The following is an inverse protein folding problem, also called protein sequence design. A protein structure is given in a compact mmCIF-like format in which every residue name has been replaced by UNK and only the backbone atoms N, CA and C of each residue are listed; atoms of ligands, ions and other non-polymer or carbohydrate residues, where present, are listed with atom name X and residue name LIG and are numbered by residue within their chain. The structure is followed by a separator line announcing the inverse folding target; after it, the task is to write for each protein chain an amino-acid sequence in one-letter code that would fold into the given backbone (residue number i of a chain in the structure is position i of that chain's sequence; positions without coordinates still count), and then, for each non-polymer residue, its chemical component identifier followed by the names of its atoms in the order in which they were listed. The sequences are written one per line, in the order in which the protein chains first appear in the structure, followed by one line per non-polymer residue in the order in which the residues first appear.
data_IF_552233939676
#
_entry.id   IF_552233939676
#
_cell.length_a   1.000
_cell.length_b   1.000
_cell.length_c   1.000
_cell.angle_alpha   90.00
_cell.angle_beta   90.00
_cell.angle_gamma   90.00
#
_symmetry.space_group_name_H-M   'P 1'
#
loop_
_entity.id
_entity.type
_entity.pdbx_description
1 polymer ?
#
# COMPACT_ATOMS: atom_id res chain seq x y z
N UNK A 1 -7.47 -26.27 0.00
CA UNK A 1 -6.50 -24.94 -0.29
C UNK A 1 -4.99 -25.00 0.27
N UNK A 2 -4.29 -24.55 -0.43
CA UNK A 2 -3.35 -24.20 0.22
C UNK A 2 -3.11 -22.53 0.67
N UNK A 3 -1.76 -22.49 1.45
CA UNK A 3 -1.57 -21.32 2.38
C UNK A 3 -1.30 -20.04 1.10
N UNK A 4 -1.67 -19.22 0.74
CA UNK A 4 -1.37 -17.82 0.01
C UNK A 4 -0.13 -17.62 0.16
N UNK A 5 1.17 -17.75 -0.67
CA UNK A 5 2.22 -17.23 -0.27
C UNK A 5 2.97 -16.61 -1.41
N UNK A 6 3.59 -15.89 -1.48
CA UNK A 6 4.02 -15.18 -2.24
C UNK A 6 6.01 -15.10 -1.82
N UNK A 7 6.33 -16.14 -2.97
CA UNK A 7 7.71 -16.32 -2.91
C UNK A 7 8.57 -15.26 -3.36
N UNK A 8 9.70 -14.26 -2.80
CA UNK A 8 10.45 -13.48 -3.13
C UNK A 8 10.91 -13.32 -3.64
N UNK A 9 11.88 -12.72 -4.56
CA UNK A 9 13.60 -13.18 -5.64
C UNK A 9 13.86 -11.53 -5.56
N UNK A 10 15.00 -11.52 -5.60
CA UNK A 10 16.06 -10.34 -5.09
C UNK A 10 15.90 -9.74 -6.92
N UNK A 11 15.79 -8.34 -6.24
CA UNK A 11 15.14 -7.46 -7.53
C UNK A 11 15.92 -5.78 -7.43
N UNK A 12 17.24 -5.89 -7.46
CA UNK A 12 17.59 -4.55 -6.78
C UNK A 12 17.75 -3.19 -7.63
N UNK A 13 17.82 -2.58 -7.19
CA UNK A 13 17.30 -1.00 -7.54
C UNK A 13 18.44 -0.72 -8.35
N UNK A 14 17.85 -0.13 -9.42
CA UNK A 14 18.60 0.20 -10.57
C UNK A 14 19.26 1.88 -10.75
N UNK A 15 18.19 2.38 -10.52
CA UNK A 15 18.56 4.23 -10.63
C UNK A 15 19.00 4.81 -8.87
N UNK A 16 18.54 3.87 -8.35
CA UNK A 16 18.25 4.39 -6.76
C UNK A 16 19.66 3.33 -6.52
N UNK A 17 20.77 4.38 -6.26
CA UNK A 17 21.73 3.79 -5.12
C UNK A 17 21.83 4.71 -3.73
N UNK A 18 20.65 5.57 -3.84
CA UNK A 18 20.52 6.49 -2.32
C UNK A 18 20.28 5.55 -1.78
N UNK A 19 20.66 5.41 -0.34
CA UNK A 19 20.38 5.09 0.60
C UNK A 19 19.31 5.98 1.39
N UNK A 20 19.13 6.07 2.54
CA UNK A 20 18.72 7.35 3.51
C UNK A 20 19.64 8.56 3.56
N UNK A 21 21.02 7.70 3.87
CA UNK A 21 21.91 8.61 4.15
C UNK A 21 22.33 8.67 2.44
N UNK A 22 23.55 10.14 2.18
CA UNK A 22 24.35 9.75 1.35
C UNK A 22 25.99 10.07 1.62
N UNK A 23 26.78 9.08 1.75
CA UNK A 23 28.25 9.10 1.73
C UNK A 23 28.99 9.72 0.79
N UNK A 24 29.80 10.83 1.45
CA UNK A 24 30.58 11.58 0.16
C UNK A 24 31.83 11.47 0.48
N UNK A 25 32.74 11.14 -0.33
CA UNK A 25 34.34 10.85 -0.31
C UNK A 25 35.39 12.04 -0.47
N UNK A 26 35.91 12.97 -0.23
CA UNK A 26 36.23 14.07 -0.73
C UNK A 26 37.32 13.29 -1.12
N UNK A 27 38.15 14.39 -1.93
CA UNK A 27 39.58 14.16 -2.71
C UNK A 27 40.82 14.35 -1.55
N UNK A 28 40.23 14.66 -0.17
CA UNK A 28 41.47 14.07 1.08
C UNK A 28 41.45 12.73 0.81
N UNK A 29 41.08 12.11 0.65
CA UNK A 29 41.12 10.57 0.89
C UNK A 29 42.39 9.99 0.16
N UNK A 30 43.25 9.28 1.06
CA UNK A 30 44.72 8.96 1.06
C UNK A 30 44.10 7.27 0.18
N UNK A 31 43.36 6.81 -0.06
CA UNK A 31 42.79 5.36 -0.60
C UNK A 31 43.78 4.56 0.72
N UNK A 32 43.58 4.71 1.79
CA UNK A 32 44.45 3.93 2.58
C UNK A 32 43.32 2.33 3.66
N UNK A 33 42.20 2.65 2.70
CA UNK A 33 41.16 1.60 3.12
C UNK A 33 40.54 1.38 4.49
N UNK A 34 40.89 1.84 5.64
CA UNK A 34 40.68 1.67 6.45
C UNK A 34 38.61 1.70 7.09
N UNK A 35 38.26 2.40 6.30
CA UNK A 35 36.80 2.70 6.22
C UNK A 35 36.24 1.27 5.76
N UNK A 36 37.19 0.40 5.04
CA UNK A 36 36.58 -1.11 4.48
C UNK A 36 36.43 -1.88 6.09
N UNK A 37 37.57 -1.70 6.62
CA UNK A 37 37.41 -2.35 8.02
C UNK A 37 36.79 -2.37 8.90
N UNK A 38 36.65 -0.70 8.85
CA UNK A 38 35.53 -0.10 9.74
C UNK A 38 34.37 -0.85 9.43
N UNK A 39 33.81 -0.67 8.40
CA UNK A 39 32.37 -0.67 8.22
C UNK A 39 31.84 -2.26 7.93
N UNK A 40 31.09 -2.68 8.94
CA UNK A 40 30.33 -4.22 8.62
C UNK A 40 29.52 -4.23 7.49
N UNK A 41 28.88 -2.90 7.06
CA UNK A 41 27.78 -2.80 5.82
C UNK A 41 27.78 -2.83 4.76
N UNK A 42 29.43 -3.15 4.51
CA UNK A 42 29.96 -2.86 2.53
C UNK A 42 29.90 -2.12 1.63
N UNK A 43 29.99 -0.73 2.80
CA UNK A 43 29.41 0.77 1.91
C UNK A 43 30.67 1.02 1.61
N UNK A 44 31.76 0.18 2.03
CA UNK A 44 33.19 0.79 0.93
C UNK A 44 33.74 -0.76 0.51
N UNK A 45 34.37 -0.32 -0.28
CA UNK A 45 34.51 -1.57 -1.59
C UNK A 45 35.97 -0.43 -2.36
N UNK A 46 37.20 -1.51 -2.87
CA UNK A 46 38.02 -1.05 -3.98
C UNK A 46 37.54 -1.07 -5.01
N UNK A 47 38.04 -0.23 -5.86
CA UNK A 47 37.55 -0.34 -7.51
C UNK A 47 38.13 -1.78 -8.01
N UNK A 48 37.20 -2.14 -8.67
CA UNK A 48 37.08 -3.72 -9.69
C UNK A 48 38.33 -3.48 -10.32
N UNK A 49 38.39 -2.56 -11.02
CA UNK A 49 39.89 -2.31 -11.91
C UNK A 49 41.25 -1.77 -11.72
N UNK A 50 40.42 -1.21 -10.64
CA UNK A 50 42.23 -0.78 -10.17
C UNK A 50 42.11 -1.04 -8.27
N UNK A 51 42.36 -1.71 -7.59
CA UNK A 51 42.30 -2.25 -6.16
C UNK A 51 42.97 -1.17 -5.57
N UNK A 52 44.08 -0.53 -5.88
CA UNK A 52 45.13 0.78 -5.43
C UNK A 52 44.00 1.55 -4.80
N UNK A 53 42.63 2.08 -5.52
CA UNK A 53 41.38 2.89 -5.44
C UNK A 53 40.58 2.63 -4.62
N UNK A 54 39.47 3.41 -4.22
CA UNK A 54 38.47 3.11 -3.27
C UNK A 54 37.56 3.00 -4.56
N UNK A 55 36.64 2.82 -4.75
CA UNK A 55 35.64 2.81 -5.41
C UNK A 55 34.34 3.56 -4.21
N UNK A 56 33.43 4.48 -5.14
CA UNK A 56 32.28 5.06 -4.74
C UNK A 56 31.11 4.26 -3.32
N UNK A 57 31.14 5.16 -2.61
CA UNK A 57 30.36 4.64 -1.55
C UNK A 57 29.04 3.71 -2.27
N UNK A 58 28.78 2.68 -1.61
CA UNK A 58 27.46 2.23 -1.30
C UNK A 58 26.64 3.09 -0.55
N UNK A 59 25.93 4.13 -0.98
CA UNK A 59 24.85 4.94 0.29
C UNK A 59 24.07 3.96 0.71
N UNK A 60 23.39 3.03 -0.12
CA UNK A 60 21.93 2.42 -0.07
C UNK A 60 22.66 1.23 1.40
N UNK A 61 23.54 0.89 1.58
CA UNK A 61 23.75 0.04 2.42
C UNK A 61 23.90 0.37 3.94
N UNK A 62 24.04 1.88 3.94
CA UNK A 62 24.61 2.79 5.35
C UNK A 62 23.82 2.76 6.77
N UNK A 63 23.86 1.91 7.38
CA UNK A 63 23.25 3.06 8.52
C UNK A 63 23.37 3.71 9.89
N UNK A 64 24.08 4.78 9.43
CA UNK A 64 24.45 5.56 10.48
C UNK A 64 25.22 5.32 11.60
N UNK A 65 26.02 4.32 11.44
CA UNK A 65 26.70 3.78 12.54
C UNK A 65 27.97 5.14 12.97
N UNK A 66 28.34 5.73 12.50
CA UNK A 66 29.47 6.59 11.96
C UNK A 66 30.87 6.07 12.07
N UNK A 67 31.03 4.64 12.45
CA UNK A 67 32.41 4.18 12.18
C UNK A 67 33.63 4.57 11.38
N UNK A 68 33.32 4.89 10.27
CA UNK A 68 34.15 4.90 9.07
C UNK A 68 34.81 6.71 9.23
N UNK A 69 33.49 7.36 9.57
CA UNK A 69 33.97 9.09 10.21
C UNK A 69 35.27 9.00 10.85
N UNK A 70 34.54 8.44 12.09
CA UNK A 70 35.96 8.19 13.20
C UNK A 70 37.25 7.70 12.85
N UNK A 71 37.11 6.67 12.03
CA UNK A 71 38.28 5.68 11.92
C UNK A 71 39.39 6.00 11.13
N UNK A 72 38.50 7.48 9.98
CA UNK A 72 39.01 8.17 8.96
C UNK A 72 40.95 9.05 9.34
N UNK A 73 41.65 8.65 8.75
CA UNK A 73 43.13 9.38 9.54
C UNK A 73 42.67 10.65 8.83
N UNK A 74 42.29 11.27 7.82
CA UNK A 74 42.40 12.20 6.76
C UNK A 74 40.67 12.41 7.28
N UNK A 75 39.36 12.28 7.90
CA UNK A 75 38.38 12.85 7.68
C UNK A 75 37.92 12.98 6.34
N UNK A 76 38.26 12.50 5.15
CA UNK A 76 37.73 12.32 3.92
C UNK A 76 36.52 11.98 3.75
N UNK A 77 35.32 11.58 4.78
CA UNK A 77 34.50 10.56 4.68
C UNK A 77 32.71 11.76 5.41
N UNK A 78 32.16 11.91 4.60
CA UNK A 78 31.12 12.46 5.48
C UNK A 78 29.84 11.79 4.95
N UNK A 79 29.07 11.68 6.36
CA UNK A 79 27.73 10.80 5.91
C UNK A 79 26.10 12.10 6.20
N UNK A 80 25.43 12.58 5.16
CA UNK A 80 24.58 13.55 5.41
C UNK A 80 23.29 12.89 4.91
N UNK A 81 22.35 13.60 5.47
CA UNK A 81 20.61 12.99 4.72
C UNK A 81 20.76 12.77 3.24
N UNK A 82 20.51 11.82 2.25
CA UNK A 82 20.22 12.06 1.25
C UNK A 82 19.05 12.94 0.76
N UNK A 83 19.67 13.79 -0.26
CA UNK A 83 18.53 15.12 -0.90
C UNK A 83 17.66 14.57 -1.64
N UNK A 84 17.31 13.33 -2.18
CA UNK A 84 16.73 12.76 -2.71
C UNK A 84 14.85 12.53 -1.64
N UNK A 85 15.78 11.85 -0.29
CA UNK A 85 14.45 11.54 0.52
C UNK A 85 14.34 13.00 1.66
N UNK A 86 14.63 14.50 1.25
CA UNK A 86 14.62 15.37 1.70
C UNK A 86 12.79 16.27 0.96
N UNK A 87 12.05 16.01 1.67
CA UNK A 87 10.24 16.03 1.82
C UNK A 87 10.11 14.74 1.52
N UNK A 88 9.23 14.98 0.91
CA UNK A 88 7.97 13.90 0.11
C UNK A 88 8.00 14.03 -1.22
N UNK A 89 8.24 12.72 -2.06
CA UNK A 89 7.61 12.32 -3.28
C UNK A 89 6.42 11.66 -3.37
N UNK A 90 5.48 12.15 -4.31
CA UNK A 90 3.85 11.89 -4.40
C UNK A 90 3.45 11.83 -3.18
N UNK A 91 3.75 12.80 -2.28
CA UNK A 91 2.96 12.60 -0.92
C UNK A 91 3.28 11.75 0.11
N UNK A 92 4.12 11.28 -0.43
CA UNK A 92 5.09 9.77 0.77
C UNK A 92 6.29 10.64 1.16
N UNK A 93 6.61 10.21 2.37
CA UNK A 93 7.52 10.99 2.79
C UNK A 93 9.03 10.29 2.64
N UNK A 94 9.85 10.98 2.04
CA UNK A 94 11.27 10.09 1.73
C UNK A 94 11.64 9.04 2.30
N UNK A 95 11.84 9.18 3.67
CA UNK A 95 11.77 7.83 4.69
C UNK A 95 11.20 6.50 4.57
N UNK A 96 10.04 7.09 3.93
CA UNK A 96 8.70 5.96 3.48
C UNK A 96 9.41 5.20 2.11
N UNK A 97 9.65 6.13 1.32
CA UNK A 97 10.15 5.59 -0.34
C UNK A 97 11.27 5.00 0.32
N UNK A 98 12.09 5.18 0.67
CA UNK A 98 13.19 4.23 0.87
C UNK A 98 12.88 2.90 1.30
N UNK A 99 12.46 2.90 2.28
CA UNK A 99 11.45 1.52 2.96
C UNK A 99 10.39 0.75 2.03
N UNK A 100 9.74 1.45 1.09
CA UNK A 100 9.02 0.85 -0.36
C UNK A 100 9.94 0.50 -1.42
N UNK A 101 11.24 1.11 -1.50
CA UNK A 101 12.05 0.25 -2.47
C UNK A 101 13.01 -0.74 -1.57
N UNK A 102 13.33 -0.80 -0.41
CA UNK A 102 13.73 -1.82 0.11
C UNK A 102 12.62 -2.99 0.29
N UNK A 103 11.53 -2.70 0.14
CA UNK A 103 10.64 -4.14 0.52
C UNK A 103 10.30 -4.54 -1.18
N UNK A 104 10.39 -4.08 -2.39
CA UNK A 104 10.83 -4.55 -3.57
C UNK A 104 11.77 -4.86 -3.72
N UNK A 105 12.99 -4.73 -3.50
CA UNK A 105 14.50 -5.44 -3.60
C UNK A 105 14.20 -6.84 -3.03
N UNK A 106 13.61 -7.03 -2.03
CA UNK A 106 14.20 -8.23 -1.10
C UNK A 106 12.92 -9.20 -1.07
N UNK A 107 12.00 -8.54 -1.00
CA UNK A 107 10.54 -9.15 -0.76
C UNK A 107 10.48 -9.38 0.87
N UNK A 108 11.33 -8.43 1.68
CA UNK A 108 11.32 -9.02 3.29
C UNK A 108 10.75 -7.71 3.69
N UNK A 109 10.10 -7.82 5.36
CA UNK A 109 10.02 -7.16 6.06
C UNK A 109 10.76 -6.16 6.77
N UNK A 110 11.01 -4.77 6.61
CA UNK A 110 12.13 -3.84 7.00
C UNK A 110 12.16 -4.12 8.54
N UNK A 111 13.49 -4.35 8.97
CA UNK A 111 13.56 -4.49 10.48
C UNK A 111 14.51 -2.84 10.63
N UNK A 112 14.43 -2.52 11.67
CA UNK A 112 14.73 -1.11 12.32
C UNK A 112 14.69 -1.36 14.14
N UNK A 113 15.98 -0.48 14.51
CA UNK A 113 16.13 -0.58 15.86
C UNK A 113 15.96 0.75 16.18
N UNK A 114 16.03 1.02 17.81
CA UNK A 114 15.96 2.34 18.75
C UNK A 114 14.33 2.87 18.91
N UNK A 115 13.62 1.85 18.60
CA UNK A 115 11.79 2.68 18.43
C UNK A 115 11.56 2.95 17.31
N UNK A 116 10.11 3.21 17.45
CA UNK A 116 9.66 3.40 16.25
C UNK A 116 9.96 5.49 15.62
N UNK A 117 10.63 5.35 14.61
CA UNK A 117 10.87 6.36 13.54
C UNK A 117 9.83 7.69 13.15
N UNK A 118 8.52 6.87 13.03
CA UNK A 118 7.86 7.87 12.24
C UNK A 118 6.79 8.64 13.14
N UNK A 119 6.11 9.20 12.87
CA UNK A 119 5.21 10.65 13.75
C UNK A 119 4.26 9.61 14.85
N UNK A 120 4.28 10.02 16.09
CA UNK A 120 3.71 9.26 17.12
C UNK A 120 2.10 9.85 16.90
N UNK A 121 2.13 10.73 16.83
CA UNK A 121 0.63 11.18 15.86
C UNK A 121 0.69 12.42 15.40
N UNK A 122 -1.12 12.55 14.51
CA UNK A 122 -0.72 13.17 13.21
C UNK A 122 -2.37 12.79 12.74
N UNK A 123 -2.59 13.92 11.94
CA UNK A 123 -3.78 13.63 11.22
C UNK A 123 -3.83 12.03 10.66
N UNK A 124 -4.63 11.55 9.89
CA UNK A 124 -4.96 10.15 9.01
C UNK A 124 -4.67 8.75 9.20
N UNK A 125 -3.73 8.66 8.89
CA UNK A 125 -2.86 7.17 9.22
C UNK A 125 -1.78 7.51 10.43
N UNK A 126 -1.55 8.75 10.88
CA UNK A 126 -0.47 9.02 11.55
C UNK A 126 -1.05 9.01 13.68
N UNK A 127 -2.40 9.15 13.03
CA UNK A 127 -3.26 9.37 14.07
C UNK A 127 -3.90 7.85 14.67
N UNK A 128 -3.73 6.71 14.08
CA UNK A 128 -4.45 5.44 14.00
C UNK A 128 -3.25 4.44 14.77
N UNK A 129 -3.42 4.22 15.78
CA UNK A 129 -2.51 2.87 16.43
C UNK A 129 -3.35 1.51 16.17
N UNK A 130 -2.48 0.41 16.28
CA UNK A 130 -3.27 -0.66 16.06
C UNK A 130 -2.88 -1.38 18.03
N UNK A 131 -4.43 -1.72 18.32
CA UNK A 131 -4.08 -2.59 20.00
C UNK A 131 -4.10 -3.90 19.75
N UNK A 132 -2.90 -4.74 20.33
CA UNK A 132 -2.58 -5.96 20.62
C UNK A 132 -3.01 -6.77 21.80
N UNK A 133 -3.14 -7.93 21.24
CA UNK A 133 -3.30 -8.67 22.01
C UNK A 133 -2.55 -9.47 23.54
N UNK A 134 -2.57 -8.88 24.49
CA UNK A 134 -1.18 -9.83 25.15
C UNK A 134 -2.11 -10.90 26.18
N UNK A 135 -2.32 -10.72 27.58
CA UNK A 135 -2.91 -11.51 28.21
C UNK A 135 -4.20 -12.52 28.16
N UNK A 136 -4.91 -11.88 27.93
CA UNK A 136 -6.38 -12.32 27.96
C UNK A 136 -6.57 -13.01 26.16
N UNK A 137 -5.79 -13.04 24.94
CA UNK A 137 -5.84 -13.69 24.13
C UNK A 137 -4.97 -14.12 23.35
N UNK A 138 -4.24 -15.14 23.29
CA UNK A 138 -2.80 -15.28 22.85
C UNK A 138 -2.63 -14.45 21.06
N UNK A 139 -1.58 -14.08 21.06
CA UNK A 139 -1.01 -13.62 19.71
C UNK A 139 -0.68 -14.67 19.21
N UNK A 140 -0.67 -14.68 17.60
CA UNK A 140 -0.43 -15.70 16.85
C UNK A 140 0.48 -15.59 16.00
N UNK A 141 1.57 -16.47 15.26
CA UNK A 141 2.35 -16.48 14.65
C UNK A 141 1.85 -16.97 13.38
N UNK A 142 1.67 -15.85 12.02
CA UNK A 142 1.27 -15.61 11.03
C UNK A 142 2.27 -15.49 10.31
N UNK A 143 3.30 -15.62 10.12
CA UNK A 143 4.51 -15.46 8.86
C UNK A 143 5.25 -17.04 9.27
N UNK A 144 5.48 -17.53 10.28
CA UNK A 144 6.08 -18.48 10.23
C UNK A 144 4.73 -19.82 10.35
N UNK A 145 3.58 -19.78 9.63
CA UNK A 145 2.93 -20.15 9.41
C UNK A 145 2.65 -21.60 10.35
N UNK A 146 2.64 -21.40 11.99
CA UNK A 146 2.30 -22.22 13.21
C UNK A 146 0.80 -22.16 13.26
N UNK A 147 0.03 -20.72 12.80
CA UNK A 147 -1.33 -20.67 12.80
C UNK A 147 -1.30 -20.41 11.18
N UNK A 148 -2.67 -20.36 10.65
CA UNK A 148 -3.21 -20.29 9.54
C UNK A 148 -4.04 -18.62 9.89
N UNK A 149 -4.21 -17.99 8.86
CA UNK A 149 -4.08 -16.94 9.06
C UNK A 149 -4.54 -16.19 7.60
N UNK A 150 -6.32 -16.24 7.14
CA UNK A 150 -6.72 -15.89 6.01
C UNK A 150 -6.66 -14.61 5.76
N UNK A 151 -5.59 -14.07 4.55
CA UNK A 151 -5.34 -13.01 4.07
C UNK A 151 -6.75 -12.89 2.77
N UNK A 152 -7.41 -13.51 2.47
CA UNK A 152 -8.21 -13.26 1.47
C UNK A 152 -9.58 -12.50 1.80
N UNK A 153 -10.25 -11.27 1.00
CA UNK A 153 -11.31 -10.49 1.00
C UNK A 153 -12.43 -10.92 -0.52
N UNK A 154 -13.27 -10.60 -0.30
CA UNK A 154 -14.53 -10.59 -1.19
C UNK A 154 -15.21 -9.54 -1.39
N UNK A 155 -15.48 -9.06 -2.90
CA UNK A 155 -15.90 -7.81 -3.19
C UNK A 155 -16.98 -8.55 -4.13
N UNK A 156 -17.68 -7.86 -3.24
CA UNK A 156 -19.31 -7.81 -4.12
C UNK A 156 -20.20 -7.65 -3.10
N UNK A 157 -21.46 -7.80 -3.65
CA UNK A 157 -22.93 -7.57 -2.96
C UNK A 157 -23.21 -9.28 -2.41
N UNK A 158 -23.45 -9.12 -1.05
CA UNK A 158 -23.85 -10.98 -0.14
C UNK A 158 -25.81 -10.53 -0.10
N UNK A 159 -26.15 -11.95 -0.62
CA UNK A 159 -27.32 -12.16 -0.41
C UNK A 159 -27.80 -12.02 0.96
N UNK A 160 -28.76 -11.39 0.93
CA UNK A 160 -29.55 -10.82 2.48
C UNK A 160 -30.13 -12.09 3.63
N UNK A 161 -30.09 -13.06 3.17
CA UNK A 161 -30.26 -14.66 3.20
C UNK A 161 -29.63 -15.49 2.77
N UNK A 162 -29.77 -16.62 3.69
CA UNK A 162 -29.39 -18.34 2.84
C UNK A 162 -30.15 -18.44 2.14
N UNK A 163 -31.68 -17.94 2.31
CA UNK A 163 -32.93 -18.29 1.81
C UNK A 163 -32.94 -17.20 0.23
N UNK A 164 -32.47 -16.71 -0.08
CA UNK A 164 -32.07 -15.86 -1.20
C UNK A 164 -31.69 -17.08 -2.33
N UNK A 165 -32.36 -16.42 -3.85
CA UNK A 165 -32.39 -17.74 -4.69
C UNK A 165 -31.23 -17.11 -5.64
N UNK A 166 -31.11 -15.82 -5.23
CA UNK A 166 -30.10 -15.03 -6.17
C UNK A 166 -28.69 -15.12 -5.66
N UNK A 167 -27.99 -15.49 -7.04
CA UNK A 167 -26.63 -16.05 -6.73
C UNK A 167 -25.64 -14.77 -6.41
N UNK A 168 -24.63 -15.07 -5.45
CA UNK A 168 -23.79 -14.08 -4.80
C UNK A 168 -22.52 -13.26 -6.05
N UNK A 169 -22.97 -12.63 -6.52
CA UNK A 169 -22.17 -11.84 -7.22
C UNK A 169 -20.87 -11.04 -6.35
N UNK A 170 -20.21 -11.90 -5.84
CA UNK A 170 -18.47 -12.06 -5.64
C UNK A 170 -17.35 -12.31 -6.24
N UNK A 171 -16.41 -11.28 -5.97
CA UNK A 171 -14.93 -11.93 -6.66
C UNK A 171 -14.04 -11.71 -5.09
N UNK A 172 -12.93 -12.88 -5.22
CA UNK A 172 -12.39 -13.16 -4.33
C UNK A 172 -10.87 -12.68 -4.87
N UNK A 173 -10.34 -11.86 -3.87
CA UNK A 173 -8.81 -11.42 -3.86
C UNK A 173 -7.97 -12.27 -2.87
N UNK A 174 -6.95 -12.68 -2.81
CA UNK A 174 -6.30 -13.40 -1.72
C UNK A 174 -5.45 -12.72 -0.53
N UNK A 175 -5.29 -11.38 -0.84
CA UNK A 175 -4.86 -10.52 -0.43
C UNK A 175 -5.60 -8.71 -0.55
N UNK A 176 -5.73 -7.85 0.59
CA UNK A 176 -6.74 -6.83 0.29
C UNK A 176 -5.80 -5.70 -0.63
N UNK A 177 -5.66 -5.75 -1.21
CA UNK A 177 -4.81 -4.77 -2.56
C UNK A 177 -5.15 -4.89 -3.85
N UNK A 178 -5.52 -4.00 -4.62
CA UNK A 178 -5.94 -3.93 -5.89
C UNK A 178 -4.89 -2.97 -6.13
N UNK A 179 -4.11 -2.83 -7.77
CA UNK A 179 -3.05 -1.88 -7.90
C UNK A 179 -4.61 -0.72 -8.95
N UNK A 180 -3.66 0.21 -8.27
CA UNK A 180 -4.92 1.45 -8.88
C UNK A 180 -4.22 2.04 -10.12
N UNK A 181 -4.65 3.33 -11.05
CA UNK A 181 -4.50 3.58 -11.88
C UNK A 181 -2.80 3.60 -12.80
N UNK A 182 -2.27 3.06 -13.68
CA UNK A 182 -1.15 2.91 -13.98
C UNK A 182 -0.83 3.89 -15.13
N UNK A 183 0.76 4.73 -15.29
CA UNK A 183 1.31 5.43 -16.52
C UNK A 183 0.84 4.82 -17.66
N UNK A 184 0.72 5.12 -19.10
CA UNK A 184 0.30 5.07 -20.32
C UNK A 184 1.62 4.03 -21.02
N UNK A 185 2.97 3.89 -20.40
CA UNK A 185 3.66 3.31 -21.04
C UNK A 185 3.34 2.09 -21.02
N UNK A 186 3.59 1.11 -22.25
CA UNK A 186 3.22 -0.45 -22.56
C UNK A 186 3.79 -1.35 -21.67
N UNK A 187 5.29 -1.09 -21.55
CA UNK A 187 6.00 -2.22 -20.74
C UNK A 187 5.73 -1.93 -19.20
N UNK A 188 5.44 -0.77 -18.95
CA UNK A 188 4.87 -0.55 -17.44
C UNK A 188 3.75 -1.38 -17.29
N UNK A 189 2.42 -1.23 -18.13
CA UNK A 189 1.43 -1.93 -18.37
C UNK A 189 1.53 -3.43 -18.32
N UNK A 190 1.93 -3.90 -18.69
CA UNK A 190 2.53 -5.09 -19.12
C UNK A 190 3.48 -5.56 -17.39
N UNK A 191 4.40 -4.67 -16.85
CA UNK A 191 4.59 -5.64 -16.04
C UNK A 191 3.49 -5.46 -14.34
N UNK A 192 2.75 -4.13 -14.34
CA UNK A 192 1.85 -4.41 -13.24
C UNK A 192 0.67 -5.45 -13.55
N UNK A 193 0.53 -5.72 -14.83
CA UNK A 193 -0.71 -6.69 -15.28
C UNK A 193 0.14 -8.38 -15.09
N UNK A 194 0.79 -8.55 -15.64
CA UNK A 194 1.52 -9.88 -15.08
C UNK A 194 1.95 -10.21 -13.55
N UNK A 195 2.14 -9.37 -12.92
CA UNK A 195 2.73 -9.21 -11.15
C UNK A 195 0.95 -9.18 -10.67
N UNK A 196 0.32 -8.56 -11.15
CA UNK A 196 -1.46 -9.01 -10.85
C UNK A 196 -2.03 -10.20 -11.26
N UNK A 197 -1.78 -10.66 -12.53
CA UNK A 197 -2.12 -12.17 -12.60
C UNK A 197 -1.49 -13.30 -11.92
N UNK A 198 0.28 -12.78 -11.96
CA UNK A 198 0.74 -13.99 -10.83
C UNK A 198 0.53 -13.96 -8.86
N UNK A 199 -0.13 -12.57 -8.47
CA UNK A 199 -0.53 -12.27 -7.23
C UNK A 199 -2.31 -12.44 -7.42
N UNK A 200 -2.88 -12.97 -8.15
CA UNK A 200 -4.30 -13.02 -8.18
C UNK A 200 -4.87 -11.75 -8.20
N UNK A 201 -4.62 -10.64 -8.02
CA UNK A 201 -5.08 -9.19 -7.65
C UNK A 201 -6.15 -8.53 -9.11
N UNK A 202 -6.24 -7.27 -8.51
CA UNK A 202 -7.36 -6.63 -9.98
C UNK A 202 -6.53 -5.36 -9.71
N UNK A 203 -6.55 -5.13 -10.95
CA UNK A 203 -6.14 -3.74 -11.82
C UNK A 203 -6.75 -3.23 -12.05
N UNK A 204 -7.43 -1.73 -11.87
CA UNK A 204 -7.73 -0.32 -12.48
C UNK A 204 -7.29 -0.08 -13.44
N UNK A 205 -7.86 -0.20 -15.26
CA UNK A 205 -7.35 0.15 -16.12
C UNK A 205 -8.31 0.54 -16.92
N UNK A 206 -7.33 1.82 -18.14
CA UNK A 206 -8.15 2.37 -19.22
C UNK A 206 -8.54 1.44 -19.82
N UNK A 207 -9.41 1.47 -20.97
CA UNK A 207 -10.70 0.73 -21.64
C UNK A 207 -9.55 0.71 -22.55
N UNK A 208 -8.53 1.41 -23.21
CA UNK A 208 -7.79 0.90 -24.71
C UNK A 208 -6.70 -0.01 -24.03
N UNK A 209 -6.21 0.07 -22.76
CA UNK A 209 -5.23 -1.42 -21.87
C UNK A 209 -5.87 -2.04 -22.24
N UNK A 210 -7.47 -2.37 -22.18
CA UNK A 210 -8.11 -4.05 -22.11
C UNK A 210 -7.63 -4.45 -23.66
N UNK A 211 -7.98 -3.77 -24.34
CA UNK A 211 -7.78 -3.92 -26.14
C UNK A 211 -6.39 -4.59 -26.51
N UNK A 212 -5.26 -3.38 -25.89
CA UNK A 212 -3.85 -3.89 -26.11
C UNK A 212 -3.55 -5.35 -25.37
N UNK A 213 -4.29 -5.76 -24.57
CA UNK A 213 -3.68 -7.07 -23.40
C UNK A 213 -4.92 -7.77 -23.11
N UNK A 214 -5.81 -8.47 -23.74
CA UNK A 214 -6.85 -9.10 -23.80
C UNK A 214 -6.56 -10.38 -23.11
N UNK A 215 -5.43 -10.64 -22.97
CA UNK A 215 -4.53 -11.94 -22.11
C UNK A 215 -4.87 -12.29 -20.28
N UNK A 216 -4.91 -10.61 -20.35
CA UNK A 216 -5.07 -10.26 -18.73
C UNK A 216 -6.65 -9.80 -18.24
N UNK A 217 -7.31 -9.94 -19.14
CA UNK A 217 -8.61 -9.53 -18.76
C UNK A 217 -9.28 -9.92 -17.44
N UNK A 218 -9.27 -11.04 -17.27
CA UNK A 218 -9.77 -11.89 -16.03
C UNK A 218 -9.05 -10.85 -14.63
N UNK A 219 -8.01 -10.07 -14.65
CA UNK A 219 -7.56 -9.28 -13.71
C UNK A 219 -7.67 -7.96 -13.75
N UNK A 220 -7.88 -7.59 -14.69
CA UNK A 220 -8.26 -6.02 -15.01
C UNK A 220 -9.66 -5.54 -14.81
N UNK A 221 -10.20 -4.46 -14.23
CA UNK A 221 -11.02 -3.74 -13.86
C UNK A 221 -11.57 -2.32 -14.93
N UNK A 222 -11.59 -2.47 -15.88
CA UNK A 222 -11.94 -1.20 -17.05
C UNK A 222 -12.44 -0.34 -16.09
N UNK A 223 -12.09 1.14 -16.23
CA UNK A 223 -12.78 2.43 -16.05
C UNK A 223 -13.36 2.59 -17.56
N UNK A 224 -14.86 2.46 -17.24
CA UNK A 224 -16.04 2.83 -18.57
C UNK A 224 -16.48 4.43 -18.39
N UNK A 225 -17.29 4.51 -19.51
CA UNK A 225 -18.00 6.13 -19.87
C UNK A 225 -19.10 5.75 -20.17
N UNK A 226 -19.42 4.51 -20.33
CA UNK A 226 -20.42 4.17 -20.46
C UNK A 226 -21.21 2.64 -20.03
N UNK A 227 -22.79 2.28 -20.00
CA UNK A 227 -23.27 0.88 -19.15
C UNK A 227 -22.76 -0.09 -20.49
N UNK A 228 -21.96 -0.17 -20.56
CA UNK A 228 -21.73 -1.48 -21.91
C UNK A 228 -21.25 -3.09 -20.95
N UNK A 229 -21.54 -4.34 -21.43
CA UNK A 229 -21.11 -5.35 -20.92
C UNK A 229 -19.74 -5.58 -21.75
N UNK A 230 -18.07 -5.91 -20.80
CA UNK A 230 -17.44 -6.36 -22.12
C UNK A 230 -17.11 -7.59 -21.36
N UNK A 231 -16.63 -8.40 -22.47
CA UNK A 231 -16.69 -10.22 -22.28
C UNK A 231 -15.28 -10.31 -22.12
N UNK A 232 -15.08 -11.28 -20.60
CA UNK A 232 -13.82 -11.64 -20.22
C UNK A 232 -13.17 -10.82 -19.31
N UNK A 233 -13.85 -9.98 -18.46
CA UNK A 233 -14.05 -8.91 -17.19
C UNK A 233 -14.68 -9.58 -16.54
N UNK A 234 -14.07 -9.80 -15.40
CA UNK A 234 -14.96 -10.26 -13.76
C UNK A 234 -15.61 -8.74 -13.25
N UNK A 235 -15.01 -7.92 -13.49
CA UNK A 235 -15.50 -6.62 -12.87
C UNK A 235 -15.26 -4.90 -13.73
N UNK A 236 -16.15 -4.25 -13.70
CA UNK A 236 -16.04 -3.29 -14.12
C UNK A 236 -16.02 -1.83 -13.12
N UNK A 237 -15.23 -0.73 -13.60
CA UNK A 237 -15.22 0.62 -12.56
C UNK A 237 -16.32 1.03 -13.56
N UNK A 238 -17.38 1.98 -13.07
CA UNK A 238 -18.15 2.97 -13.33
C UNK A 238 -17.98 4.27 -12.51
N UNK A 239 -17.98 5.69 -12.96
CA UNK A 239 -18.44 6.85 -12.59
C UNK A 239 -19.41 6.81 -11.64
N UNK A 240 -19.78 6.92 -10.37
CA UNK A 240 -20.81 7.01 -9.26
C UNK A 240 -22.24 7.63 -10.06
N UNK A 241 -21.74 9.04 -11.17
CA UNK A 241 -22.66 9.40 -11.66
C UNK A 241 -23.93 8.93 -12.61
N UNK A 242 -22.37 8.20 -13.61
CA UNK A 242 -22.81 6.97 -14.50
C UNK A 242 -24.15 6.38 -13.97
N UNK A 243 -23.41 5.74 -12.88
CA UNK A 243 -24.15 4.31 -12.15
C UNK A 243 -25.56 4.68 -11.58
N UNK A 244 -25.67 5.85 -11.53
CA UNK A 244 -26.82 6.67 -10.98
C UNK A 244 -28.16 6.65 -12.19
N UNK A 245 -27.97 7.20 -12.90
CA UNK A 245 -28.33 7.82 -14.24
C UNK A 245 -28.65 6.68 -15.02
N UNK A 246 -27.56 5.63 -15.13
CA UNK A 246 -27.67 4.09 -16.24
C UNK A 246 -27.84 3.08 -15.65
N UNK A 247 -27.52 3.24 -14.30
CA UNK A 247 -27.64 1.66 -13.99
C UNK A 247 -26.49 1.25 -13.73
N UNK A 248 -26.29 -0.19 -13.92
CA UNK A 248 -25.11 -1.49 -14.02
C UNK A 248 -25.38 -2.37 -14.94
N UNK A 249 -24.20 -2.67 -15.73
CA UNK A 249 -24.10 -3.75 -16.62
C UNK A 249 -24.26 -5.24 -15.96
N UNK A 250 -25.25 -5.89 -17.13
CA UNK A 250 -26.07 -7.36 -16.49
C UNK A 250 -24.56 -8.62 -16.09
N UNK A 251 -25.12 -8.96 -15.21
CA UNK A 251 -23.69 -10.45 -15.09
C UNK A 251 -22.20 -9.96 -14.94
N UNK A 252 -21.64 -8.63 -14.32
CA UNK A 252 -20.22 -8.54 -14.01
C UNK A 252 -20.98 -7.64 -13.09
N UNK A 253 -19.66 -8.09 -11.86
CA UNK A 253 -19.20 -6.88 -10.45
C UNK A 253 -19.54 -5.59 -11.23
N UNK A 254 -19.98 -4.31 -10.23
CA UNK A 254 -19.82 -2.98 -10.77
C UNK A 254 -19.36 -2.61 -9.21
N UNK A 255 -17.99 -1.61 -9.97
CA UNK A 255 -17.31 -0.58 -8.87
C UNK A 255 -17.58 0.53 -9.30
N UNK A 256 -18.57 0.73 -8.43
CA UNK A 256 -19.25 2.45 -8.56
C UNK A 256 -17.88 3.32 -8.04
N UNK A 257 -17.46 4.57 -8.39
CA UNK A 257 -16.36 5.19 -8.16
C UNK A 257 -16.99 6.47 -7.83
N UNK A 258 -16.65 6.65 -6.24
CA UNK A 258 -17.55 7.81 -5.92
C UNK A 258 -16.11 8.96 -5.85
N UNK A 259 -15.78 10.02 -6.36
CA UNK A 259 -14.70 10.74 -6.47
C UNK A 259 -15.16 12.00 -5.22
N UNK A 260 -14.05 12.55 -4.75
CA UNK A 260 -14.18 13.47 -4.07
C UNK A 260 -15.20 14.44 -4.17
N UNK A 261 -16.28 14.55 -3.58
CA UNK A 261 -17.44 15.76 -3.84
C UNK A 261 -17.46 16.10 -2.73
N UNK A 262 -17.78 17.54 -2.41
CA UNK A 262 -18.61 17.93 -0.89
C UNK A 262 -19.29 17.49 -0.31
N UNK A 263 -19.39 17.79 1.05
CA UNK A 263 -20.33 16.91 2.22
C UNK A 263 -22.20 16.69 2.14
N UNK A 264 -22.31 16.88 0.44
CA UNK A 264 -23.20 15.83 0.34
C UNK A 264 -23.04 14.88 1.18
N UNK A 265 -23.99 13.93 1.76
CA UNK A 265 -23.62 12.69 2.85
C UNK A 265 -23.73 11.37 2.12
N UNK A 266 -22.00 11.58 2.19
CA UNK A 266 -21.26 10.32 1.04
C UNK A 266 -22.14 9.12 1.23
N UNK A 267 -22.29 8.52 2.64
CA UNK A 267 -23.36 7.75 3.29
C UNK A 267 -24.67 7.97 2.88
N UNK A 268 -25.26 8.75 2.37
CA UNK A 268 -26.69 8.67 1.60
C UNK A 268 -25.82 7.68 0.19
N UNK A 269 -25.20 8.74 -0.56
CA UNK A 269 -24.84 8.34 -1.72
C UNK A 269 -24.62 6.97 -2.04
N UNK A 270 -24.07 6.47 -1.23
CA UNK A 270 -23.27 4.54 -0.82
C UNK A 270 -24.62 3.94 -1.17
N UNK A 271 -25.37 4.53 -0.30
CA UNK A 271 -26.70 3.81 -0.09
C UNK A 271 -27.66 4.24 -1.96
N UNK A 272 -27.83 5.41 -2.15
CA UNK A 272 -28.21 5.65 -3.72
C UNK A 272 -27.41 4.61 -4.75
N UNK A 273 -26.14 4.45 -4.34
CA UNK A 273 -25.38 4.01 -5.54
C UNK A 273 -25.64 2.24 -5.54
N UNK A 274 -25.66 1.22 -4.11
CA UNK A 274 -26.41 0.45 -3.83
C UNK A 274 -27.77 0.15 -4.57
N UNK A 275 -28.69 0.67 -4.08
CA UNK A 275 -30.05 1.15 -4.98
C UNK A 275 -29.96 0.78 -6.57
N UNK A 276 -29.01 1.82 -7.00
CA UNK A 276 -28.87 1.57 -8.23
C UNK A 276 -28.04 0.38 -8.64
N UNK A 277 -27.70 -0.55 -7.94
CA UNK A 277 -27.02 -1.81 -8.35
C UNK A 277 -25.85 -1.70 -8.49
N UNK A 278 -25.29 -0.62 -7.45
CA UNK A 278 -23.67 -1.24 -7.19
C UNK A 278 -23.24 -2.13 -6.28
N UNK A 279 -22.05 -3.58 -6.58
CA UNK A 279 -21.90 -4.05 -5.87
C UNK A 279 -20.54 -3.69 -4.87
N UNK A 280 -20.08 -2.59 -5.05
CA UNK A 280 -18.64 -2.57 -4.76
C UNK A 280 -18.74 -1.04 -4.79
N UNK A 281 -18.36 -0.03 -3.65
CA UNK A 281 -17.81 1.56 -3.70
C UNK A 281 -16.72 1.10 -3.90
N UNK A 282 -16.74 2.18 -4.41
CA UNK A 282 -14.83 2.56 -4.68
C UNK A 282 -15.18 4.00 -4.34
N UNK A 283 -14.41 4.50 -3.00
CA UNK A 283 -14.35 5.89 -2.49
C UNK A 283 -13.11 5.93 -2.28
N UNK A 284 -12.71 7.47 -2.96
CA UNK A 284 -11.22 7.87 -3.59
C UNK A 284 -10.91 9.64 -3.18
N UNK A 285 -10.03 9.14 -2.40
CA UNK A 285 -9.13 10.64 -1.62
C UNK A 285 -7.95 10.63 -2.39
N UNK A 286 -7.47 12.01 -2.36
CA UNK A 286 -6.88 12.52 -3.14
C UNK A 286 -4.82 11.91 -2.84
N UNK A 287 -3.77 12.41 -3.28
CA UNK A 287 -2.97 11.71 -3.46
C UNK A 287 -2.31 11.46 -1.47
N UNK A 288 -3.05 12.91 -1.11
CA UNK A 288 -2.82 12.76 0.37
C UNK A 288 -3.58 12.17 1.37
N UNK A 289 -4.85 11.54 0.60
CA UNK A 289 -6.09 10.96 1.28
C UNK A 289 -6.56 11.47 1.75
N UNK A 290 -7.11 12.81 1.71
CA UNK A 290 -8.15 13.40 1.73
C UNK A 290 -9.09 13.62 0.41
N UNK A 291 -10.96 13.63 1.08
CA UNK A 291 -11.74 13.24 0.39
C UNK A 291 -12.51 14.85 0.76
N UNK A 292 -12.36 15.84 -0.23
CA UNK A 292 -12.72 17.47 0.77
C UNK A 292 -11.44 17.83 1.56
N UNK A 293 -12.14 17.95 2.60
CA UNK A 293 -11.41 18.52 3.86
C UNK A 293 -10.97 17.15 4.70
N UNK A 294 -11.80 16.14 4.79
CA UNK A 294 -11.75 14.90 5.48
C UNK A 294 -10.85 14.03 5.32
N UNK A 295 -9.81 13.19 5.91
CA UNK A 295 -9.31 12.59 5.51
C UNK A 295 -10.04 10.98 5.62
N UNK A 296 -9.05 10.05 4.18
CA UNK A 296 -10.38 8.86 3.86
C UNK A 296 -10.60 7.58 5.27
N UNK A 297 -9.82 7.85 5.87
CA UNK A 297 -10.05 6.90 7.51
C UNK A 297 -11.47 7.39 8.16
N UNK A 298 -11.21 8.73 7.91
CA UNK A 298 -12.66 9.23 9.02
C UNK A 298 -14.07 9.04 8.12
N UNK A 299 -13.54 9.47 6.71
CA UNK A 299 -15.11 8.53 5.88
C UNK A 299 -15.36 7.44 6.11
N UNK A 300 -14.19 6.68 5.63
CA UNK A 300 -14.91 5.14 6.03
C UNK A 300 -14.84 5.03 7.38
N UNK A 301 -15.15 5.37 8.55
CA UNK A 301 -15.45 5.21 9.93
C UNK A 301 -16.91 5.75 9.50
N UNK A 302 -16.97 7.05 8.96
CA UNK A 302 -18.40 7.38 8.88
C UNK A 302 -19.65 6.10 8.01
N UNK A 303 -18.77 6.38 6.68
CA UNK A 303 -19.99 5.48 5.70
C UNK A 303 -19.96 3.92 6.21
N UNK A 304 -19.00 3.64 7.13
CA UNK A 304 -18.99 2.10 8.16
C UNK A 304 -20.02 2.19 9.11
N UNK A 305 -19.83 2.79 9.64
CA UNK A 305 -21.40 3.46 10.95
C UNK A 305 -23.03 3.45 10.49
N UNK A 306 -22.74 4.20 9.60
CA UNK A 306 -23.63 4.56 8.85
C UNK A 306 -25.12 3.21 8.03
N UNK A 307 -23.68 2.61 7.33
CA UNK A 307 -24.01 1.18 6.75
C UNK A 307 -24.49 0.46 7.49
N UNK A 308 -23.81 0.54 8.64
CA UNK A 308 -24.24 -0.64 9.72
C UNK A 308 -25.72 -0.02 10.34
N UNK A 309 -25.62 1.07 10.49
CA UNK A 309 -27.51 1.42 11.32
C UNK A 309 -28.29 1.11 10.70
N UNK A 310 -28.13 2.03 8.99
CA UNK A 310 -29.36 1.20 8.14
C UNK A 310 -29.51 -0.65 8.00
N UNK A 311 -28.26 -1.47 8.47
CA UNK A 311 -28.28 -3.05 8.22
C UNK A 311 -28.20 -3.06 6.66
N UNK A 312 -27.42 -1.88 5.65
CA UNK A 312 -26.68 -2.23 4.68
C UNK A 312 -25.07 -2.73 4.62
N UNK A 313 -24.13 -2.86 5.43
CA UNK A 313 -23.34 -3.11 5.55
C UNK A 313 -22.51 -4.47 4.65
N UNK A 314 -23.60 -5.61 4.56
CA UNK A 314 -23.16 -6.86 4.13
C UNK A 314 -23.30 -7.00 2.69
N UNK A 315 -24.73 -6.16 2.41
CA UNK A 315 -25.20 -5.99 1.06
C UNK A 315 -24.41 -5.01 -0.10
N UNK A 316 -23.22 -4.24 0.20
CA UNK A 316 -22.50 -3.74 -0.71
C UNK A 316 -20.76 -3.58 0.26
N UNK A 317 -19.33 -3.81 -0.92
CA UNK A 317 -18.25 -4.06 -0.33
C UNK A 317 -17.90 -2.47 -0.34
N UNK A 318 -16.98 -2.11 0.20
CA UNK A 318 -16.15 -0.54 0.47
C UNK A 318 -14.96 -0.60 -0.03
N UNK A 319 -14.39 0.37 -1.37
CA UNK A 319 -12.83 0.01 -1.40
C UNK A 319 -12.36 1.51 -1.03
N UNK A 320 -11.30 1.48 -0.69
CA UNK A 320 -10.47 2.51 -0.31
C UNK A 320 -9.40 3.19 -0.64
N UNK A 321 -9.46 4.69 -1.78
CA UNK A 321 -8.46 4.90 -2.30
C UNK A 321 -7.70 6.06 -1.50
N UNK A 322 -6.56 6.35 -1.46
CA UNK A 322 -5.69 8.18 -1.24
C UNK A 322 -4.65 7.73 0.13
N UNK A 323 -3.68 8.22 -0.15
CA UNK A 323 -3.03 8.52 0.37
C UNK A 323 -2.22 6.96 1.17
N UNK A 324 -2.02 5.68 0.32
CA UNK A 324 -2.28 4.55 1.03
C UNK A 324 -0.90 4.16 0.87
N UNK A 325 0.35 4.37 1.34
CA UNK A 325 1.36 3.89 0.91
C UNK A 325 2.81 3.30 1.51
N UNK A 326 2.06 2.34 2.93
CA UNK A 326 3.06 2.00 3.82
C UNK A 326 1.96 0.93 3.91
N UNK A 327 2.68 -1.20 4.01
CA UNK A 327 1.54 -1.62 4.75
C UNK A 327 0.96 -1.83 5.53
N UNK A 328 1.33 -0.61 6.66
CA UNK A 328 0.42 -0.46 8.02
C UNK A 328 -0.97 0.21 7.31
N UNK A 329 -0.54 1.05 6.34
CA UNK A 329 -2.12 1.86 6.29
C UNK A 329 -3.39 0.47 5.71
N UNK A 330 -2.80 -0.48 5.39
CA UNK A 330 -3.94 -1.28 4.96
C UNK A 330 -4.76 -1.94 5.70
N UNK A 331 -4.22 -2.21 7.02
CA UNK A 331 -5.02 -3.08 8.75
C UNK A 331 -5.60 -1.83 9.16
N UNK A 332 -5.25 -0.15 8.77
CA UNK A 332 -5.94 0.55 9.28
C UNK A 332 -7.21 1.01 8.45
N UNK A 333 -6.76 0.76 7.08
CA UNK A 333 -8.33 1.36 5.81
C UNK A 333 -9.21 -0.07 6.37
N UNK A 334 -8.69 -1.55 6.78
CA UNK A 334 -9.52 -2.43 6.79
C UNK A 334 -10.46 -2.22 8.65
N UNK A 335 -9.87 -1.80 9.36
CA UNK A 335 -10.54 -1.49 10.66
C UNK A 335 -11.17 0.00 10.77
N UNK A 336 -11.27 0.67 9.65
CA UNK A 336 -11.78 1.95 9.41
C UNK A 336 -13.43 1.69 9.02
N UNK A 337 -13.45 0.59 7.99
CA UNK A 337 -14.29 -0.12 7.55
C UNK A 337 -14.17 -0.51 6.24
N UNK A 338 -12.93 -0.15 5.38
CA UNK A 338 -13.15 -1.25 4.28
C UNK A 338 -13.13 -2.82 4.33
N UNK A 339 -13.56 -3.51 2.94
CA UNK A 339 -12.76 -4.40 2.80
C UNK A 339 -12.12 -4.87 2.21
N UNK A 340 -11.16 -3.79 0.60
CA UNK A 340 -9.91 -3.42 0.33
C UNK A 340 -9.29 -2.30 -0.10
N UNK A 341 -8.19 -1.97 -0.20
CA UNK A 341 -7.72 -0.67 -0.34
C UNK A 341 -6.95 -0.71 -2.21
N UNK A 342 -6.99 0.54 -2.37
CA UNK A 342 -6.64 0.50 -4.36
C UNK A 342 -4.79 1.39 -3.61
N UNK A 343 -4.23 0.46 -4.16
CA UNK A 343 -2.66 1.29 -4.13
C UNK A 343 -2.42 1.94 -5.69
N UNK A 344 -1.66 3.28 -5.77
CA UNK A 344 -1.27 3.63 -6.57
C UNK A 344 0.12 4.35 -6.88
N UNK A 345 0.28 4.69 -5.18
CA UNK A 345 2.23 5.39 -5.11
C UNK A 345 3.09 4.37 -4.96
N UNK A 346 2.23 3.36 -4.31
CA UNK A 346 3.47 2.51 -3.79
C UNK A 346 4.23 1.58 -4.70
N UNK A 347 3.40 1.03 -5.98
CA UNK A 347 3.69 -0.01 -6.70
C UNK A 347 4.57 0.84 -7.86
N UNK A 348 4.14 2.19 -8.03
CA UNK A 348 5.17 3.12 -8.38
C UNK A 348 6.31 3.66 -7.99
N UNK A 349 6.81 3.47 -6.91
CA UNK A 349 7.56 3.96 -6.68
C UNK A 349 8.64 2.48 -6.42
N UNK A 350 8.00 1.25 -6.08
CA UNK A 350 8.59 -0.03 -6.65
C UNK A 350 9.31 -0.15 -7.64
N UNK A 351 8.32 0.46 -9.08
CA UNK A 351 8.97 0.47 -10.33
C UNK A 351 9.99 1.60 -10.20
N UNK A 352 10.36 2.16 -9.28
CA UNK A 352 11.57 3.55 -9.29
C UNK A 352 11.13 4.36 -10.16
N UNK A 353 9.65 4.67 -10.29
CA UNK A 353 8.56 5.83 -10.78
C UNK A 353 8.38 7.07 -10.27
N UNK A 354 9.38 7.92 -9.35
CA UNK A 354 9.65 8.29 -8.22
C UNK A 354 8.77 10.02 -8.58
N UNK A 355 9.20 10.59 -9.69
CA UNK A 355 8.52 11.95 -10.31
C UNK A 355 7.78 11.95 -11.63
N UNK A 356 6.39 12.27 -11.70
CA UNK A 356 5.93 12.30 -12.80
C UNK A 356 6.22 12.55 -14.24
N UNK A 357 7.22 13.51 -13.73
CA UNK A 357 7.82 14.05 -15.15
C UNK A 357 9.14 13.82 -15.55
N UNK A 358 10.02 12.66 -14.52
CA UNK A 358 10.93 12.23 -14.91
C UNK A 358 10.33 10.75 -15.27
N UNK A 359 9.67 9.90 -15.91
CA UNK A 359 9.31 8.75 -15.88
C UNK A 359 10.98 7.68 -16.35
N UNK A 360 11.12 6.39 -15.66
CA UNK A 360 12.53 5.64 -16.27
C UNK A 360 12.03 5.39 -17.65
N UNK A 361 12.94 5.51 -18.59
CA UNK A 361 13.24 5.24 -19.86
C UNK A 361 12.93 3.74 -19.78
N UNK A 362 11.67 3.38 -20.46
CA UNK A 362 11.05 1.86 -20.22
C UNK A 362 11.93 1.28 -21.15
N UNK A 363 12.69 1.30 -22.03
CA UNK A 363 13.28 0.91 -23.12
C UNK A 363 14.61 0.52 -22.01
N UNK A 364 14.75 0.54 -20.76
CA UNK A 364 15.16 -0.24 -19.51
C UNK A 364 14.79 -1.22 -18.80
N UNK A 365 13.60 -1.19 -18.24
CA UNK A 365 12.64 -1.77 -17.97
C UNK A 365 12.33 -3.41 -18.12
N UNK A 366 13.69 -4.35 -17.57
CA UNK A 366 13.27 -6.05 -18.10
C UNK A 366 11.93 -6.25 -16.99
N UNK A 367 11.11 -6.61 -17.57
CA UNK A 367 9.65 -7.44 -17.58
C UNK A 367 9.96 -8.54 -16.21
N UNK A 368 11.12 -9.18 -16.26
CA UNK A 368 11.38 -10.15 -14.97
C UNK A 368 11.59 -9.24 -13.51
N UNK A 369 12.67 -8.25 -13.64
CA UNK A 369 12.63 -7.06 -13.00
C UNK A 369 11.43 -7.00 -12.06
N UNK A 370 10.85 -5.69 -13.62
CA UNK A 370 9.76 -5.13 -12.65
C UNK A 370 8.61 -5.91 -12.29
N UNK A 371 8.25 -7.22 -12.26
CA UNK A 371 7.37 -8.36 -11.78
C UNK A 371 7.78 -8.92 -10.53
N UNK A 372 9.18 -8.79 -10.38
CA UNK A 372 9.89 -8.90 -9.04
C UNK A 372 9.37 -8.23 -7.97
N UNK A 373 10.02 -6.93 -8.74
CA UNK A 373 9.42 -5.80 -7.65
C UNK A 373 8.22 -5.56 -7.04
N UNK A 374 7.84 -5.73 -7.72
CA UNK A 374 5.91 -5.32 -7.08
C UNK A 374 5.65 -6.53 -6.44
N UNK A 375 5.65 -8.25 -6.67
CA UNK A 375 5.59 -9.04 -6.26
C UNK A 375 6.31 -8.89 -5.08
N UNK A 376 7.65 -8.97 -4.42
CA UNK A 376 8.06 -8.19 -3.53
C UNK A 376 7.60 -7.07 -2.47
N UNK A 377 7.32 -6.06 -3.00
CA UNK A 377 6.68 -5.14 -1.81
C UNK A 377 5.03 -5.85 -1.84
N UNK A 378 4.15 -6.70 -2.29
CA UNK A 378 2.91 -7.45 -1.92
C UNK A 378 3.49 -8.62 -1.01
N UNK A 379 4.71 -9.24 -1.17
CA UNK A 379 5.39 -10.35 -0.14
C UNK A 379 5.31 -9.85 0.87
N UNK A 380 6.33 -8.38 1.13
CA UNK A 380 6.28 -7.86 2.61
C UNK A 380 5.16 -7.23 2.99
N UNK A 381 4.34 -6.69 2.40
CA UNK A 381 3.16 -6.16 2.84
C UNK A 381 2.67 -7.62 3.35
N UNK A 382 2.17 -8.27 2.51
CA UNK A 382 1.29 -9.66 3.02
C UNK A 382 1.67 -10.29 4.65
N UNK A 383 3.21 -10.11 4.47
CA UNK A 383 3.89 -10.75 6.00
C UNK A 383 3.48 -9.74 7.27
N UNK A 384 3.41 -8.19 6.84
CA UNK A 384 2.96 -6.96 7.68
C UNK A 384 2.00 -7.42 8.00
N UNK A 385 1.12 -7.71 7.35
CA UNK A 385 -0.67 -7.69 7.59
C UNK A 385 -0.72 -9.04 8.57
N UNK A 386 -0.25 -10.23 7.94
CA UNK A 386 0.20 -11.37 9.09
C UNK A 386 0.12 -11.09 10.19
N UNK A 387 1.36 -10.08 10.40
CA UNK A 387 1.71 -9.87 11.34
C UNK A 387 0.87 -9.00 12.82
N UNK A 388 0.68 -7.89 12.47
CA UNK A 388 -0.60 -6.85 12.71
C UNK A 388 -2.29 -8.48 12.88
N UNK A 389 -2.32 -8.64 11.90
CA UNK A 389 -3.62 -9.78 12.58
C UNK A 389 -3.19 -10.60 13.79
N UNK A 390 -2.41 -11.31 13.40
CA UNK A 390 -1.18 -12.24 14.26
C UNK A 390 -1.75 -11.57 15.73
N UNK A 391 -0.71 -10.45 15.89
CA UNK A 391 -0.70 -9.72 17.18
C UNK A 391 -2.32 -9.15 17.79
N UNK A 392 -2.98 -8.92 17.12
CA UNK A 392 -4.60 -8.81 17.00
C UNK A 392 -5.29 -10.07 17.51
N UNK A 393 -4.82 -11.16 17.54
CA UNK A 393 -5.48 -12.83 17.54
C UNK A 393 -6.34 -13.11 16.33
N UNK A 394 -6.37 -12.08 15.29
CA UNK A 394 -7.50 -12.40 14.23
C UNK A 394 -7.26 -13.57 13.00
N UNK A 395 -8.03 -14.54 12.86
CA UNK A 395 -7.49 -15.83 11.74
C UNK A 395 -8.06 -15.35 10.53
N UNK A 396 -8.34 -13.88 10.23
CA UNK A 396 -9.33 -13.83 8.84
C UNK A 396 -9.29 -12.01 8.88
N UNK A 397 -8.74 -11.81 8.29
CA UNK A 397 -8.75 -10.36 7.96
C UNK A 397 -10.17 -9.54 7.40
N UNK A 398 -10.98 -10.29 7.18
CA UNK A 398 -12.33 -9.79 7.00
C UNK A 398 -12.87 -9.79 7.99
N UNK A 399 -12.44 -10.17 9.45
CA UNK A 399 -12.93 -9.39 10.66
C UNK A 399 -12.44 -8.61 11.44
N UNK A 400 -11.22 -8.04 10.79
CA UNK A 400 -10.84 -6.47 11.00
C UNK A 400 -12.09 -5.31 10.21
N UNK A 401 -13.06 -5.59 9.42
CA UNK A 401 -13.41 -4.34 8.65
C UNK A 401 -14.28 -4.28 9.85
N UNK A 402 -14.23 -2.92 10.48
CA UNK A 402 -14.80 -2.49 11.43
C UNK A 402 -14.70 -2.37 12.43
N UNK A 403 -13.58 -3.48 13.25
CA UNK A 403 -12.95 -3.87 14.34
C UNK A 403 -12.77 -2.71 15.35
N UNK A 404 -13.23 -2.36 15.45
CA UNK A 404 -13.10 -0.45 16.12
C UNK A 404 -12.50 -0.53 17.59
N UNK A 405 -12.64 -1.64 18.35
CA UNK A 405 -12.07 -2.16 19.65
C UNK A 405 -10.70 -2.43 19.08
N UNK A 406 -9.82 -2.67 18.13
CA UNK A 406 -8.41 -2.91 17.60
C UNK A 406 -7.88 -1.86 17.45
N UNK A 407 -8.19 -0.70 17.84
CA UNK A 407 -7.78 1.10 16.87
C UNK A 407 -7.91 1.56 18.09
N UNK A 408 -6.50 2.51 18.11
CA UNK A 408 -6.77 3.50 19.02
C UNK A 408 -6.41 4.55 18.70
N UNK A 409 -7.13 5.92 18.70
CA UNK A 409 -7.30 6.87 17.93
C UNK A 409 -6.80 8.21 18.85
N UNK A 410 -5.56 8.80 18.44
CA UNK A 410 -4.81 9.72 19.22
C UNK A 410 -5.95 10.63 19.45
N UNK A 411 -6.99 11.42 18.46
CA UNK A 411 -7.81 12.51 18.89
C UNK A 411 -8.60 12.14 19.98
N UNK A 412 -9.17 11.03 19.88
CA UNK A 412 -10.16 10.56 20.91
C UNK A 412 -10.00 9.97 22.12
N UNK A 413 -8.27 9.37 22.27
CA UNK A 413 -7.71 9.58 23.57
C UNK A 413 -7.06 10.48 24.06
N UNK A 414 -6.96 11.44 23.37
CA UNK A 414 -5.98 12.95 24.14
C UNK A 414 -7.82 13.59 24.15
N UNK A 415 -8.56 14.14 23.55
CA UNK A 415 -9.72 14.15 24.42
C UNK A 415 -10.04 13.53 25.34
N UNK A 416 -10.15 12.75 25.56
CA UNK A 416 -10.39 11.81 27.08
C UNK A 416 -10.07 11.93 28.05
N UNK A 417 -8.39 12.34 27.76
CA UNK A 417 -7.08 12.54 28.53
C UNK A 417 -7.43 13.88 29.41
N UNK A 418 -7.64 15.07 28.34
CA UNK A 418 -7.97 16.09 28.99
C UNK A 418 -8.96 16.50 29.28
N UNK A 419 -10.00 15.73 29.25
CA UNK A 419 -11.28 15.66 30.28
C UNK A 419 -11.53 15.12 31.44
N UNK A 420 -10.08 13.97 31.94
CA UNK A 420 -10.31 13.30 32.93
C UNK A 420 -9.03 14.23 33.82
N UNK A 421 -8.42 14.96 32.96
CA UNK A 421 -7.59 15.51 33.70
C UNK A 421 -8.20 17.43 34.12
N UNK A 422 -9.38 17.50 33.31
CA UNK A 422 -10.61 18.91 34.48
C UNK A 422 -9.98 19.96 33.93
N UNK A 423 -8.72 19.94 32.69
CA UNK A 423 -8.67 20.92 31.56
C UNK A 423 -9.92 21.34 30.63
N UNK A 424 -10.24 22.66 30.68
CA UNK A 424 -11.72 23.02 30.11
C UNK A 424 -10.33 23.07 28.28
N UNK A 425 -11.41 22.76 27.74
CA UNK A 425 -11.24 23.56 25.86
C UNK A 425 -11.30 24.65 26.08
N UNK A 426 -10.10 25.57 25.35
CA UNK A 426 -10.11 27.05 25.26
C UNK A 426 -10.50 26.99 23.55
#
# INVERSE_FOLDING_TARGET
MGRYHITPSEAQNRRVRAGRLEIERSEACINCGHCIRACVYDVHARRKDDPRLMAEPRSENCHACFRCVTECPVEAIHVKPSPLYAGSIRHVRGEDVATLLFEASTGRVPVSGAGYGGPFAGDGFDGIWTDMSEIVRPTRDGIHGREYISTTVQLGRRPRSVLDEEAPMLIDIPFPVIFGKMPSDERIQQCVLEAASQLGTLVIVAPTTLQSFSTYAPWMVPHLNSVEAIDGVNIVELDAQLVLDEGVPEGVVTMARLAPHGTMELSERVLELMDAGAHVVHLVGDDAGMVGDVHITDVLRTVHRHLIEVGARERISVVAEGGIALAEHVPKCLLCGADAVVIDTAYLIALEYLLPDQPPSSSHVEMEWGVARIRNLMCSWRDQLLEVAGAMGIKDVRRMRGEFGRMLLHRELEQEFVKMCGFEEE
#
